data_IF_239398440235
#
_entry.id   IF_239398440235
#
_cell.length_a   1.000
_cell.length_b   1.000
_cell.length_c   1.000
_cell.angle_alpha   90.00
_cell.angle_beta   90.00
_cell.angle_gamma   90.00
#
_symmetry.space_group_name_H-M   'P 1'
#
loop_
_entity.id
_entity.type
_entity.pdbx_description
1 polymer ?
#
# COMPACT_ATOMS: atom_id res chain seq x y z
N UNK A 1 3.91 -12.12 17.41
CA UNK A 1 3.65 -11.25 16.68
C UNK A 1 5.06 -11.62 15.22
N UNK A 2 4.94 -12.19 14.31
CA UNK A 2 5.97 -12.71 13.48
C UNK A 2 6.03 -11.48 12.95
N UNK A 3 7.08 -11.21 12.81
CA UNK A 3 7.71 -10.07 11.55
C UNK A 3 7.94 -10.68 10.16
N UNK A 4 6.86 -10.61 8.98
CA UNK A 4 6.51 -11.26 8.00
C UNK A 4 7.63 -10.50 7.21
N UNK A 5 8.17 -9.17 7.30
CA UNK A 5 9.10 -8.51 6.08
C UNK A 5 10.11 -7.62 6.85
N UNK A 6 11.24 -8.00 6.60
CA UNK A 6 12.59 -7.26 6.33
C UNK A 6 12.84 -6.59 4.95
N UNK A 7 12.42 -5.49 5.22
CA UNK A 7 12.47 -4.80 4.44
C UNK A 7 13.47 -3.54 4.40
N UNK A 8 15.02 -3.61 3.75
CA UNK A 8 15.32 -2.51 3.73
C UNK A 8 14.97 -1.24 3.14
N UNK A 9 15.13 -0.15 3.38
CA UNK A 9 14.85 1.36 2.52
C UNK A 9 15.71 1.45 1.64
N UNK A 10 15.41 1.71 0.66
CA UNK A 10 16.53 1.96 -0.54
C UNK A 10 17.43 3.32 -0.13
N UNK A 11 18.45 3.45 -0.55
CA UNK A 11 19.35 4.25 -0.28
C UNK A 11 18.47 6.15 -0.63
N UNK A 12 18.04 6.07 -1.40
CA UNK A 12 17.58 7.38 -2.02
C UNK A 12 16.27 7.68 -2.04
N UNK A 13 15.38 6.90 -0.57
CA UNK A 13 14.68 6.84 -0.14
C UNK A 13 14.42 7.18 1.25
N UNK A 14 13.34 7.37 1.80
CA UNK A 14 12.76 7.73 3.04
C UNK A 14 11.47 7.18 3.55
N UNK A 15 11.05 7.81 4.57
CA UNK A 15 9.56 7.15 4.75
C UNK A 15 8.66 8.51 5.09
N UNK A 16 7.68 8.96 3.82
CA UNK A 16 6.90 9.75 4.08
C UNK A 16 6.06 9.77 4.96
N UNK A 17 5.10 8.65 5.28
CA UNK A 17 4.21 7.97 6.45
C UNK A 17 4.46 6.83 6.79
N UNK A 18 4.58 6.94 7.95
CA UNK A 18 4.26 5.63 8.84
C UNK A 18 3.48 5.28 9.56
N UNK A 19 3.56 3.82 9.21
CA UNK A 19 2.91 2.54 10.58
C UNK A 19 1.20 2.97 10.47
N UNK A 20 0.87 2.60 9.10
CA UNK A 20 -1.23 2.79 8.82
C UNK A 20 -1.50 1.73 8.48
N UNK A 21 -2.62 1.47 8.04
CA UNK A 21 -3.71 0.00 7.80
C UNK A 21 -4.06 0.39 6.26
N UNK A 22 -4.91 -0.71 5.78
CA UNK A 22 -5.22 -0.51 4.60
C UNK A 22 -6.69 -0.05 4.64
N UNK A 23 -7.56 0.27 3.92
CA UNK A 23 -8.56 0.95 4.41
C UNK A 23 -9.23 -0.20 3.31
N UNK A 24 -10.56 -0.72 3.86
CA UNK A 24 -11.31 -1.53 3.01
C UNK A 24 -11.07 -2.90 3.12
N UNK A 25 -10.04 -3.51 3.51
CA UNK A 25 -8.54 -4.78 3.56
C UNK A 25 -9.57 -5.74 4.21
N UNK A 26 -10.90 -5.50 4.79
CA UNK A 26 -11.70 -6.59 5.33
C UNK A 26 -12.82 -6.89 4.10
N UNK A 27 -13.14 -6.24 3.73
CA UNK A 27 -14.13 -6.25 2.62
C UNK A 27 -13.49 -6.70 0.96
N UNK A 28 -12.12 -7.00 1.71
CA UNK A 28 -11.19 -7.01 0.32
C UNK A 28 -10.21 -8.34 0.51
N UNK A 29 -10.97 -9.15 1.74
CA UNK A 29 -10.09 -10.05 1.96
C UNK A 29 -9.52 -11.38 0.96
N UNK A 30 -10.42 -11.67 0.35
CA UNK A 30 -10.69 -12.46 -0.65
C UNK A 30 -9.48 -12.23 -1.49
N UNK A 31 -9.55 -11.24 -1.64
CA UNK A 31 -8.50 -10.57 -3.10
C UNK A 31 -7.21 -10.80 -2.62
N UNK A 32 -7.08 -10.29 -0.55
CA UNK A 32 -5.64 -9.94 -0.28
C UNK A 32 -5.19 -11.59 -0.01
N UNK A 33 -5.97 -12.33 0.23
CA UNK A 33 -5.88 -13.89 0.18
C UNK A 33 -5.50 -14.78 -0.93
N UNK A 34 -5.64 -14.48 -2.34
CA UNK A 34 -5.65 -15.21 -3.37
C UNK A 34 -4.05 -14.60 -4.01
N UNK A 35 -3.74 -13.46 -3.33
CA UNK A 35 -2.09 -12.73 -4.30
C UNK A 35 -1.35 -13.62 -2.55
N UNK A 36 -1.45 -13.70 -1.54
CA UNK A 36 -0.93 -13.81 -0.27
C UNK A 36 -0.62 -15.39 -0.56
N UNK A 37 0.19 -15.85 -1.15
CA UNK A 37 0.23 -17.51 -1.07
C UNK A 37 1.48 -17.17 -0.62
N UNK A 38 2.07 -18.79 0.54
CA UNK A 38 3.12 -19.22 0.74
C UNK A 38 4.04 -18.87 -0.07
N UNK A 39 5.01 -18.02 0.50
CA UNK A 39 6.86 -18.28 -0.10
C UNK A 39 6.49 -17.56 -1.18
N UNK A 40 5.62 -16.50 -1.89
CA UNK A 40 5.47 -15.92 -2.86
C UNK A 40 5.69 -13.88 -2.46
N UNK A 41 6.27 -14.05 -2.81
CA UNK A 41 6.84 -12.45 -3.31
C UNK A 41 5.90 -11.68 -3.70
N UNK A 42 5.37 -10.38 -2.94
CA UNK A 42 4.33 -9.61 -3.26
C UNK A 42 4.52 -8.22 -3.61
N UNK A 43 4.53 -7.83 -4.78
CA UNK A 43 4.81 -6.01 -4.41
C UNK A 43 3.48 -5.39 -4.46
N UNK A 44 3.55 -3.98 -3.59
CA UNK A 44 2.32 -3.32 -4.11
C UNK A 44 1.98 -2.12 -4.53
N UNK A 45 1.49 -1.67 -5.75
CA UNK A 45 1.40 -0.63 -6.28
C UNK A 45 -0.06 0.52 -6.28
N UNK A 46 0.13 1.70 -6.05
CA UNK A 46 -0.66 2.69 -6.05
C UNK A 46 -1.44 3.54 -7.27
N UNK A 47 -2.84 3.25 -7.07
CA UNK A 47 -3.40 4.13 -8.43
C UNK A 47 -4.35 5.07 -7.45
N UNK A 48 -4.23 6.01 -8.65
CA UNK A 48 -5.58 6.60 -8.28
C UNK A 48 -7.00 6.48 -9.10
N UNK A 49 -7.83 7.13 -7.77
CA UNK A 49 -9.09 5.88 -8.28
C UNK A 49 -10.21 7.40 -8.69
N UNK A 50 -10.23 8.45 -9.55
CA UNK A 50 -11.09 9.28 -9.00
C UNK A 50 -12.62 9.15 -9.26
N UNK A 51 -13.05 7.88 -9.75
CA UNK A 51 -14.51 7.26 -10.52
C UNK A 51 -14.78 7.12 -8.83
N UNK A 52 -14.37 6.94 -7.63
CA UNK A 52 -14.96 5.96 -6.34
C UNK A 52 -15.90 6.95 -5.68
N UNK A 53 -17.03 6.30 -5.68
CA UNK A 53 -17.70 7.27 -5.02
C UNK A 53 -18.13 8.00 -3.72
N UNK A 54 -17.15 7.55 -2.94
CA UNK A 54 -17.12 8.02 -1.68
C UNK A 54 -16.03 8.80 -1.41
N UNK A 55 -14.72 8.77 -2.36
CA UNK A 55 -13.72 9.68 -2.11
C UNK A 55 -13.09 10.28 -3.60
N UNK A 56 -13.26 11.11 -4.68
CA UNK A 56 -12.72 11.52 -5.78
C UNK A 56 -11.03 11.75 -5.36
N UNK A 57 -10.59 11.61 -4.20
CA UNK A 57 -9.07 11.47 -3.71
C UNK A 57 -8.55 10.42 -3.50
N UNK A 58 -9.85 9.36 -3.80
CA UNK A 58 -9.43 7.86 -3.59
C UNK A 58 -7.92 7.27 -4.12
N UNK A 59 -6.93 6.56 -3.28
CA UNK A 59 -5.81 6.09 -3.84
C UNK A 59 -6.07 4.56 -3.90
N UNK A 60 -6.14 3.55 -4.90
CA UNK A 60 -6.48 2.20 -4.73
C UNK A 60 -5.17 1.36 -4.53
N UNK A 61 -4.57 0.71 -3.40
CA UNK A 61 -3.90 -0.22 -3.33
C UNK A 61 -3.51 -1.75 -3.77
N UNK A 62 -3.56 -2.29 -4.91
CA UNK A 62 -3.17 -3.26 -5.66
C UNK A 62 -1.95 -4.11 -4.90
N UNK A 63 -2.34 -5.25 -4.72
CA UNK A 63 -0.98 -6.37 -4.35
C UNK A 63 -1.15 -6.94 -5.65
N UNK A 64 0.38 -7.41 -5.98
CA UNK A 64 0.54 -8.19 -6.92
C UNK A 64 1.56 -9.62 -6.62
N UNK A 65 1.52 -10.38 -7.17
CA UNK A 65 2.44 -11.78 -7.56
C UNK A 65 3.22 -12.27 -8.41
N UNK A 66 3.83 -13.13 -9.13
CA UNK A 66 4.30 -13.84 -10.08
C UNK A 66 3.46 -14.94 -10.00
N UNK A 67 2.87 -15.67 -10.64
CA UNK A 67 2.12 -16.86 -10.81
C UNK A 67 2.70 -17.56 -11.87
N UNK A 68 2.32 -19.09 -11.91
CA UNK A 68 2.75 -19.56 -13.11
C UNK A 68 2.75 -19.61 -14.63
N UNK A 69 1.49 -18.56 -14.52
CA UNK A 69 0.20 -18.12 -15.89
C UNK A 69 0.70 -16.41 -15.92
N UNK A 70 1.72 -16.16 -15.65
CA UNK A 70 2.04 -14.64 -15.29
C UNK A 70 1.69 -13.85 -13.89
N UNK A 71 1.20 -12.49 -14.46
CA UNK A 71 0.81 -11.91 -12.99
C UNK A 71 -0.67 -11.80 -12.69
N UNK A 72 -0.59 -11.94 -11.35
CA UNK A 72 -1.85 -12.11 -10.61
C UNK A 72 -1.89 -10.65 -9.78
N UNK A 73 -2.42 -9.37 -10.36
CA UNK A 73 -2.87 -8.64 -9.23
C UNK A 73 -4.30 -8.36 -9.28
N UNK A 74 -4.38 -7.90 -7.76
CA UNK A 74 -5.99 -7.46 -7.66
C UNK A 74 -5.95 -6.41 -6.72
N UNK A 75 -7.05 -5.66 -6.28
CA UNK A 75 -6.92 -4.47 -5.66
C UNK A 75 -7.75 -5.20 -4.45
N UNK A 76 -6.74 -4.65 -3.21
CA UNK A 76 -6.70 -5.06 -1.92
C UNK A 76 -7.35 -3.74 -0.56
N UNK A 77 -7.54 -2.74 -1.38
CA UNK A 77 -8.32 -1.87 -0.55
C UNK A 77 -7.79 -0.18 -0.92
N UNK A 78 -8.01 0.65 -0.18
CA UNK A 78 -7.18 2.29 -0.38
C UNK A 78 -6.39 2.76 1.02
N UNK A 79 -5.57 3.78 0.24
CA UNK A 79 -5.24 4.54 1.48
C UNK A 79 -5.92 5.51 1.92
N UNK A 80 -5.26 5.40 3.33
CA UNK A 80 -6.42 6.62 4.18
C UNK A 80 -6.68 7.67 3.86
N UNK A 81 -8.02 8.11 3.81
CA UNK A 81 -8.54 9.46 2.49
C UNK A 81 -7.70 10.92 3.02
N UNK A 82 -7.34 11.44 4.26
CA UNK A 82 -6.57 12.11 4.47
C UNK A 82 -4.91 12.09 3.87
N UNK A 83 -4.41 10.57 3.86
CA UNK A 83 -3.06 10.49 2.83
C UNK A 83 -3.09 10.80 1.56
N UNK A 84 -4.54 10.06 1.09
CA UNK A 84 -4.42 10.08 -0.46
C UNK A 84 -4.76 11.81 -0.98
N UNK A 85 -5.28 12.39 -0.07
CA UNK A 85 -5.77 13.63 -0.94
C UNK A 85 -4.16 14.58 -0.52
N UNK A 86 -3.74 14.06 0.40
CA UNK A 86 -2.10 14.82 0.58
C UNK A 86 -0.99 14.57 -0.27
N UNK A 87 -1.09 13.06 -0.80
CA UNK A 87 -0.72 12.64 -1.59
C UNK A 87 -0.86 13.10 -3.54
N UNK A 88 -1.84 13.17 -3.77
CA UNK A 88 -2.65 14.04 -5.17
C UNK A 88 -2.30 15.47 -5.15
N UNK A 89 -2.46 16.14 -3.83
CA UNK A 89 -1.90 17.50 -4.29
C UNK A 89 -0.02 17.39 -4.67
N UNK A 90 0.32 16.35 -4.34
CA UNK A 90 1.57 16.68 -4.56
C UNK A 90 2.27 16.61 -5.74
N UNK A 91 1.12 15.42 -6.63
CA UNK A 91 1.75 15.03 -7.86
C UNK A 91 2.83 13.60 -7.72
N UNK A 92 3.29 13.36 -6.62
CA UNK A 92 4.05 12.32 -6.54
C UNK A 92 3.94 11.12 -6.26
N UNK A 93 2.51 10.70 -6.66
CA UNK A 93 1.75 9.20 -6.51
C UNK A 93 2.73 8.18 -7.37
N UNK A 94 3.16 8.26 -8.28
CA UNK A 94 4.00 7.79 -9.53
C UNK A 94 5.42 7.16 -8.34
N UNK A 95 5.80 8.41 -7.60
CA UNK A 95 7.36 8.30 -7.01
C UNK A 95 6.99 7.79 -5.43
N UNK A 96 5.58 7.06 -5.36
CA UNK A 96 5.55 6.42 -3.62
C UNK A 96 5.99 4.87 -4.22
N UNK A 97 6.22 4.15 -2.92
CA UNK A 97 6.29 2.81 -3.02
C UNK A 97 5.87 2.25 -1.42
N UNK A 98 5.18 1.34 -1.12
CA UNK A 98 4.66 0.66 -0.15
C UNK A 98 5.64 -0.25 0.52
N UNK A 99 5.78 -0.07 2.16
CA UNK A 99 6.80 -0.91 2.90
C UNK A 99 5.89 -1.47 3.77
N UNK A 100 5.55 -2.61 3.30
CA UNK A 100 5.01 -4.05 4.02
C UNK A 100 5.84 -3.86 6.27
N UNK A 101 4.77 -3.49 6.93
CA UNK A 101 5.89 -3.63 8.15
C UNK A 101 5.15 -4.83 8.99
N UNK A 102 3.67 -4.86 9.47
CA UNK A 102 3.52 -6.19 10.31
C UNK A 102 1.68 -7.18 9.34
N UNK A 103 2.09 -8.16 8.92
CA UNK A 103 0.35 -8.97 8.92
C UNK A 103 0.75 -9.46 9.75
N UNK A 104 -0.79 -9.74 9.82
CA UNK A 104 -1.22 -10.73 11.15
C UNK A 104 -2.60 -11.13 10.55
N UNK A 105 -3.29 -12.39 10.05
CA UNK A 105 -4.03 -13.02 9.80
C UNK A 105 -4.40 -14.01 11.24
N UNK A 106 -5.92 -13.67 11.94
CA UNK A 106 -6.42 -14.17 12.68
C UNK A 106 -7.10 -15.29 12.18
N UNK A 107 -7.66 -16.50 13.29
CA UNK A 107 -8.45 -17.30 12.80
C UNK A 107 -9.62 -17.61 11.96
N UNK A 108 -10.85 -16.45 12.03
CA UNK A 108 -11.08 -15.76 11.28
C UNK A 108 -10.84 -15.24 9.98
N UNK A 109 -9.95 -15.00 9.77
CA UNK A 109 -9.68 -14.69 8.50
C UNK A 109 -9.73 -13.03 8.65
N UNK A 110 -9.41 -12.30 9.44
CA UNK A 110 -9.00 -11.40 9.94
C UNK A 110 -7.79 -11.06 9.69
N UNK A 111 -7.64 -9.96 8.55
CA UNK A 111 -6.09 -9.16 8.46
C UNK A 111 -5.99 -7.89 8.88
N UNK A 112 -4.81 -8.16 9.73
CA UNK A 112 -4.26 -6.86 10.53
C UNK A 112 -2.90 -6.84 9.12
N UNK A 113 -3.25 -5.34 8.84
CA UNK A 113 -1.93 -5.09 7.96
C UNK A 113 -1.62 -3.66 7.93
N UNK A 114 -0.13 -3.13 8.30
CA UNK A 114 0.79 -1.96 8.24
C UNK A 114 1.43 -1.76 7.59
N UNK A 115 1.85 -0.68 6.95
CA UNK A 115 2.96 -0.13 6.04
C UNK A 115 3.33 1.28 6.05
N UNK A 116 4.48 1.00 5.93
CA UNK A 116 4.85 2.89 5.69
C UNK A 116 5.15 3.16 4.09
N UNK A 117 4.63 4.77 3.69
CA UNK A 117 4.70 5.04 2.47
C UNK A 117 6.23 5.45 2.29
N UNK A 118 6.99 5.19 1.04
CA UNK A 118 8.17 5.29 1.01
C UNK A 118 8.18 6.77 -0.21
N UNK A 119 8.84 7.36 -0.23
CA UNK A 119 9.12 8.58 -1.50
C UNK A 119 10.58 8.66 -1.59
N UNK A 120 11.00 9.36 -2.67
CA UNK A 120 12.32 9.91 -2.78
C UNK A 120 12.98 11.19 -1.74
N UNK A 121 14.30 11.10 -1.22
CA UNK A 121 14.86 11.89 -0.53
C UNK A 121 14.70 13.57 -1.00
N UNK A 122 14.54 13.66 -2.35
CA UNK A 122 14.75 15.02 -3.04
C UNK A 122 13.50 15.56 -2.58
N UNK A 123 12.16 15.01 -3.02
CA UNK A 123 10.88 15.17 -3.20
C UNK A 123 10.30 15.13 -1.99
N UNK A 124 10.68 15.47 -1.06
CA UNK A 124 9.72 15.13 0.67
C UNK A 124 9.85 16.58 1.05
N UNK A 125 10.47 17.46 0.52
CA UNK A 125 10.32 19.15 0.77
C UNK A 125 8.99 19.46 0.20
N UNK A 126 8.87 18.81 -1.07
CA UNK A 126 7.42 18.91 -1.98
C UNK A 126 6.64 18.26 -1.36
N UNK A 127 6.75 17.43 -0.43
CA UNK A 127 5.72 16.46 0.14
C UNK A 127 4.85 17.25 1.25
N UNK A 128 5.75 17.72 2.20
CA UNK A 128 5.51 18.02 3.55
C UNK A 128 5.16 19.54 3.25
N UNK A 129 5.30 20.40 2.21
CA UNK A 129 4.80 21.75 1.81
C UNK A 129 3.78 21.73 1.60
N UNK A 130 2.95 20.59 0.88
CA UNK A 130 1.54 20.56 0.44
C UNK A 130 0.25 20.49 1.53
N UNK A 131 0.71 20.16 2.98
CA UNK A 131 0.17 20.62 3.99
C UNK A 131 -1.17 21.34 4.13
#
# INVERSE_FOLDING_TARGET
MKEYFNFEIPENFRVYEKEFGIEGIQDKKDNFMKVLKKDAVVAFTLRADPTNPNDPNAIAIFAKRKGFFGQVERPIGYLPKKISSHILKTELLSFLMIRPRKLYIGDDNYIGFSFDILGRKDTFKQYKNAS
#
